data_IF_220423597081
#
_entry.id   IF_220423597081
#
_cell.length_a   1.000
_cell.length_b   1.000
_cell.length_c   1.000
_cell.angle_alpha   90.00
_cell.angle_beta   90.00
_cell.angle_gamma   90.00
#
_symmetry.space_group_name_H-M   'P 1'
#
loop_
_entity.id
_entity.type
_entity.pdbx_description
1 polymer ?
#
# COMPACT_ATOMS: atom_id res chain seq x y z
N UNK A 1 7.81 -6.62 -22.31
CA UNK A 1 6.72 -6.61 -23.23
C UNK A 1 4.92 -6.53 -22.84
N UNK A 2 5.14 -7.92 -21.30
CA UNK A 2 3.84 -7.99 -21.66
C UNK A 2 3.52 -6.88 -20.03
N UNK A 3 4.39 -6.82 -19.51
CA UNK A 3 3.97 -5.48 -18.67
C UNK A 3 3.83 -4.21 -19.04
N UNK A 4 4.10 -4.27 -20.35
CA UNK A 4 3.99 -2.87 -21.13
C UNK A 4 2.22 -2.71 -21.52
N UNK A 5 1.55 -4.06 -22.23
CA UNK A 5 1.13 -4.62 -22.35
C UNK A 5 -0.52 -5.05 -21.32
N UNK A 6 0.29 -4.54 -19.84
CA UNK A 6 -0.33 -5.36 -19.20
C UNK A 6 -2.18 -4.80 -19.00
N UNK A 7 -2.47 -3.87 -19.12
CA UNK A 7 -3.47 -3.13 -18.97
C UNK A 7 -4.83 -3.71 -20.35
N UNK A 8 -4.01 -4.06 -21.28
CA UNK A 8 -4.63 -4.57 -22.54
C UNK A 8 -4.74 -6.10 -22.31
N UNK A 9 -4.21 -6.87 -21.64
CA UNK A 9 -4.01 -8.12 -21.75
C UNK A 9 -4.52 -8.95 -20.47
N UNK A 10 -5.05 -7.75 -19.55
CA UNK A 10 -5.64 -8.50 -18.47
C UNK A 10 -7.44 -8.92 -18.57
N UNK A 11 -7.64 -9.88 -18.33
CA UNK A 11 -8.54 -10.03 -18.85
C UNK A 11 -9.04 -10.67 -19.77
N UNK A 12 -8.22 -10.64 -20.68
CA UNK A 12 -7.74 -11.39 -21.77
C UNK A 12 -7.42 -12.55 -22.20
N UNK A 13 -7.38 -13.60 -22.79
CA UNK A 13 -7.31 -14.67 -23.32
C UNK A 13 -5.97 -14.85 -24.41
N UNK A 14 -5.19 -15.02 -24.36
CA UNK A 14 -3.69 -14.77 -25.46
C UNK A 14 -3.00 -16.19 -25.69
N UNK A 15 -2.42 -16.42 -26.88
CA UNK A 15 -1.58 -17.34 -26.87
C UNK A 15 0.01 -16.67 -26.79
N UNK A 16 0.76 -17.15 -25.80
CA UNK A 16 2.19 -16.38 -25.34
C UNK A 16 3.50 -17.49 -26.19
N UNK A 17 4.14 -17.10 -27.63
CA UNK A 17 4.75 -17.43 -28.29
C UNK A 17 6.08 -16.81 -27.61
N UNK A 18 6.75 -17.65 -27.44
CA UNK A 18 8.43 -17.68 -26.99
C UNK A 18 9.70 -18.79 -27.72
N UNK A 19 10.72 -18.22 -27.90
CA UNK A 19 11.33 -19.08 -28.51
C UNK A 19 13.02 -19.84 -26.99
N UNK A 20 12.43 -18.93 -25.66
CA UNK A 20 13.01 -19.50 -24.63
C UNK A 20 12.81 -21.13 -24.27
N UNK A 21 12.86 -21.95 -24.42
CA UNK A 21 12.49 -23.49 -23.52
C UNK A 21 12.86 -23.49 -22.48
N UNK A 22 13.28 -22.83 -22.01
CA UNK A 22 14.03 -22.68 -19.90
C UNK A 22 13.04 -22.06 -19.73
N UNK A 23 12.28 -20.88 -20.62
CA UNK A 23 10.98 -20.40 -19.62
C UNK A 23 9.44 -21.37 -20.20
N UNK A 24 9.40 -22.30 -20.96
CA UNK A 24 8.50 -23.03 -20.78
C UNK A 24 8.41 -24.27 -19.22
N UNK A 25 10.09 -24.65 -19.20
CA UNK A 25 10.42 -25.59 -18.10
C UNK A 25 9.94 -24.97 -17.08
N UNK A 26 10.38 -23.68 -16.75
CA UNK A 26 10.08 -22.59 -15.34
C UNK A 26 8.81 -22.48 -15.28
N UNK A 27 8.03 -21.87 -16.31
CA UNK A 27 6.45 -21.84 -15.95
C UNK A 27 5.67 -23.42 -15.54
N UNK A 28 6.31 -24.29 -16.23
CA UNK A 28 5.52 -25.82 -15.72
C UNK A 28 5.94 -25.97 -14.16
N UNK A 29 7.02 -26.12 -14.15
CA UNK A 29 7.58 -26.40 -13.01
C UNK A 29 8.50 -25.02 -12.19
N UNK A 30 8.25 -24.64 -11.53
CA UNK A 30 8.88 -23.40 -10.64
C UNK A 30 9.87 -24.21 -9.70
N UNK A 31 10.98 -23.37 -9.51
CA UNK A 31 11.68 -22.95 -8.35
C UNK A 31 11.27 -21.98 -7.41
N UNK A 32 12.40 -22.65 -5.97
CA UNK A 32 11.71 -21.93 -4.89
C UNK A 32 11.75 -20.73 -4.72
N UNK A 33 11.11 -20.47 -3.85
CA UNK A 33 10.58 -18.91 -3.92
C UNK A 33 11.34 -17.42 -3.59
N UNK A 34 12.65 -17.42 -4.14
CA UNK A 34 13.58 -16.25 -3.64
C UNK A 34 14.46 -16.56 -4.63
N UNK A 35 14.05 -17.04 -6.14
CA UNK A 35 14.50 -16.71 -7.53
C UNK A 35 14.33 -14.60 -8.06
N UNK A 36 14.71 -14.80 -8.64
CA UNK A 36 14.24 -14.10 -9.66
C UNK A 36 13.25 -14.13 -10.65
N UNK A 37 14.00 -15.38 -11.19
CA UNK A 37 12.91 -16.29 -12.12
C UNK A 37 11.72 -16.27 -11.59
N UNK A 38 11.18 -16.41 -10.28
CA UNK A 38 10.09 -16.89 -9.43
C UNK A 38 9.20 -15.87 -10.07
N UNK A 39 9.79 -14.43 -9.47
CA UNK A 39 8.89 -13.23 -9.02
C UNK A 39 8.40 -13.08 -10.67
N UNK A 40 8.83 -13.94 -11.89
CA UNK A 40 8.73 -13.28 -13.45
C UNK A 40 7.82 -14.57 -13.85
N UNK A 41 7.63 -15.46 -13.06
CA UNK A 41 6.66 -16.53 -13.13
C UNK A 41 5.37 -16.22 -12.55
N UNK A 42 5.74 -15.95 -11.33
CA UNK A 42 4.12 -15.61 -10.65
C UNK A 42 3.48 -14.53 -11.46
N UNK A 43 4.06 -13.51 -11.88
CA UNK A 43 3.46 -11.95 -12.50
C UNK A 43 3.10 -12.88 -14.45
N UNK A 44 3.85 -14.12 -14.89
CA UNK A 44 2.69 -14.38 -15.77
C UNK A 44 1.55 -15.14 -15.74
N UNK A 45 1.85 -15.93 -14.41
CA UNK A 45 0.53 -16.66 -13.80
C UNK A 45 -0.36 -15.64 -13.69
N UNK A 46 -0.16 -14.30 -13.75
CA UNK A 46 -1.92 -13.29 -13.70
C UNK A 46 -2.34 -13.44 -15.16
N UNK A 47 -1.89 -13.72 -15.64
CA UNK A 47 -2.85 -13.60 -17.46
C UNK A 47 -3.35 -15.16 -17.62
N UNK A 48 -4.62 -15.07 -18.68
CA UNK A 48 -4.71 -16.19 -18.99
C UNK A 48 -4.29 -16.46 -20.45
N UNK A 49 -3.55 -17.63 -20.66
CA UNK A 49 -2.93 -17.55 -21.72
C UNK A 49 -2.51 -19.13 -21.94
N UNK A 50 -2.25 -19.60 -23.15
CA UNK A 50 -1.88 -20.68 -23.59
C UNK A 50 -0.38 -20.47 -24.32
N UNK A 51 0.73 -21.19 -23.84
CA UNK A 51 1.91 -21.64 -23.75
C UNK A 51 2.31 -22.13 -25.18
N UNK A 52 2.87 -21.70 -26.07
CA UNK A 52 3.78 -22.05 -27.41
C UNK A 52 5.11 -21.76 -27.42
N UNK A 53 5.79 -22.72 -27.82
CA UNK A 53 7.07 -22.83 -28.01
C UNK A 53 7.30 -22.58 -29.55
N UNK A 54 8.01 -21.64 -29.69
CA UNK A 54 8.62 -21.47 -31.17
C UNK A 54 10.20 -21.82 -31.32
N UNK A 55 10.81 -22.41 -32.26
CA UNK A 55 12.05 -22.63 -32.47
C UNK A 55 12.79 -20.97 -32.92
N UNK A 56 13.77 -20.76 -32.27
CA UNK A 56 14.44 -19.09 -32.61
C UNK A 56 14.92 -18.88 -34.09
N UNK A 57 14.83 -19.92 -34.94
CA UNK A 57 15.13 -19.94 -36.54
C UNK A 57 13.85 -19.08 -37.18
N UNK A 58 12.59 -19.93 -36.82
CA UNK A 58 10.94 -19.12 -36.92
C UNK A 58 10.65 -18.30 -36.31
N UNK A 59 11.09 -17.36 -34.94
CA UNK A 59 11.04 -16.31 -34.53
C UNK A 59 11.77 -15.07 -35.41
N UNK A 60 11.33 -14.73 -36.39
CA UNK A 60 12.59 -13.69 -37.07
C UNK A 60 12.09 -12.33 -37.05
N UNK A 61 10.43 -12.20 -36.87
CA UNK A 61 9.97 -10.96 -37.07
C UNK A 61 10.08 -10.46 -35.61
N UNK A 62 9.76 -10.74 -34.37
CA UNK A 62 10.10 -10.63 -32.74
C UNK A 62 12.10 -10.65 -32.74
N UNK A 63 12.59 -11.34 -33.27
CA UNK A 63 13.73 -10.91 -33.15
C UNK A 63 14.53 -9.84 -33.98
N UNK A 64 14.00 -10.07 -35.17
CA UNK A 64 14.56 -8.53 -35.74
C UNK A 64 14.08 -7.05 -35.15
N UNK A 65 12.66 -7.13 -33.85
CA UNK A 65 12.31 -6.25 -33.25
C UNK A 65 14.04 -5.58 -32.38
N UNK A 66 13.80 -6.96 -31.44
CA UNK A 66 14.79 -7.31 -30.44
C UNK A 66 15.95 -6.44 -30.92
N UNK A 67 16.31 -6.40 -32.06
CA UNK A 67 17.67 -6.40 -32.54
C UNK A 67 17.97 -4.97 -32.94
N UNK A 68 17.08 -4.48 -33.70
CA UNK A 68 16.86 -3.23 -33.89
C UNK A 68 17.99 -2.00 -32.51
N UNK A 69 18.21 -0.92 -33.28
CA UNK A 69 18.78 -0.25 -32.68
C UNK A 69 17.40 1.00 -32.23
N UNK A 70 18.01 1.73 -31.21
CA UNK A 70 16.63 1.92 -30.52
C UNK A 70 17.21 3.70 -31.64
N UNK A 71 15.52 4.09 -31.24
CA UNK A 71 15.75 5.67 -32.02
C UNK A 71 15.19 6.25 -30.95
N UNK A 72 16.31 8.05 -31.88
CA UNK A 72 16.31 9.33 -30.61
C UNK A 72 15.34 9.28 -30.04
N UNK A 73 13.92 9.14 -29.96
CA UNK A 73 12.52 9.11 -29.70
C UNK A 73 12.65 8.69 -28.62
N UNK A 74 13.02 6.97 -28.75
CA UNK A 74 12.99 5.74 -27.66
C UNK A 74 13.94 5.97 -26.61
N UNK A 75 15.14 6.93 -26.80
CA UNK A 75 15.93 7.00 -26.00
C UNK A 75 15.84 8.06 -24.67
N UNK A 76 14.88 8.80 -25.17
CA UNK A 76 13.98 10.09 -24.33
C UNK A 76 13.43 9.15 -23.05
N UNK A 77 12.46 8.50 -23.57
CA UNK A 77 11.64 7.57 -22.56
C UNK A 77 13.11 6.15 -22.11
N UNK A 78 13.85 6.88 -21.85
CA UNK A 78 14.81 6.31 -20.79
C UNK A 78 13.61 6.33 -19.19
N UNK A 79 13.18 5.71 -18.80
CA UNK A 79 12.80 5.50 -17.32
C UNK A 79 13.71 3.96 -17.09
N UNK A 80 14.66 4.29 -16.43
CA UNK A 80 15.31 3.33 -15.70
C UNK A 80 14.85 2.49 -14.84
N UNK A 81 14.56 1.21 -15.49
CA UNK A 81 13.74 0.02 -15.46
C UNK A 81 13.83 -0.56 -13.88
N UNK A 82 13.29 0.42 -12.79
CA UNK A 82 13.49 -0.29 -11.21
C UNK A 82 12.78 -1.37 -10.79
N UNK A 83 13.74 -2.86 -10.96
CA UNK A 83 14.02 -3.69 -10.84
C UNK A 83 12.86 -4.04 -9.50
N UNK A 84 13.02 -2.43 -8.26
CA UNK A 84 12.61 -2.81 -7.12
C UNK A 84 11.28 -1.96 -6.98
N UNK A 85 10.75 -1.18 -7.95
CA UNK A 85 9.79 -0.54 -8.26
C UNK A 85 8.48 -1.57 -7.69
N UNK A 86 7.78 -1.59 -6.73
CA UNK A 86 6.47 -2.66 -6.49
C UNK A 86 5.35 -2.48 -7.49
N UNK A 87 4.97 -3.41 -8.07
CA UNK A 87 4.72 -3.34 -9.50
C UNK A 87 3.18 -3.36 -9.28
N UNK A 88 2.32 -3.49 -8.20
CA UNK A 88 1.42 -3.47 -7.18
C UNK A 88 2.06 -2.00 -6.23
N UNK A 89 1.70 -0.76 -6.38
CA UNK A 89 1.44 -0.02 -5.31
C UNK A 89 0.02 -0.23 -5.22
N UNK A 90 -0.23 -1.48 -4.39
CA UNK A 90 -1.33 -2.08 -3.17
C UNK A 90 -1.99 -0.72 -3.49
N UNK A 91 -3.35 -0.26 -3.85
CA UNK A 91 -4.36 0.77 -3.69
C UNK A 91 -4.15 0.99 -2.20
N UNK A 92 -3.84 2.00 -1.28
CA UNK A 92 -3.54 2.06 -0.50
C UNK A 92 -4.14 1.14 0.97
N UNK A 93 -5.58 1.04 0.49
CA UNK A 93 -6.33 -0.45 0.94
C UNK A 93 -5.82 -1.67 0.54
N UNK A 94 -5.40 -2.10 -0.73
CA UNK A 94 -5.71 -3.47 -0.88
C UNK A 94 -4.26 -4.29 -0.82
N UNK A 95 -3.49 -4.03 0.01
CA UNK A 95 -1.99 -4.42 0.97
C UNK A 95 -2.02 -4.71 2.42
N UNK A 96 -3.43 -3.76 2.57
CA UNK A 96 -3.39 -3.54 4.46
C UNK A 96 -4.91 -3.76 4.34
N UNK A 97 -5.66 -5.03 4.53
CA UNK A 97 -7.07 -5.25 5.25
C UNK A 97 -7.13 -4.26 5.98
N UNK A 98 -7.76 -3.30 6.17
CA UNK A 98 -8.70 -2.26 7.49
C UNK A 98 -9.00 -3.78 8.27
N UNK A 99 -9.36 -4.80 8.42
CA UNK A 99 -9.25 -5.49 9.38
C UNK A 99 -8.29 -6.73 9.54
N UNK A 100 -6.88 -6.01 9.30
CA UNK A 100 -5.78 -6.43 9.98
C UNK A 100 -4.92 -5.09 10.60
N UNK A 101 -5.18 -3.97 10.19
CA UNK A 101 -4.46 -3.45 11.22
C UNK A 101 -5.09 -2.73 12.48
N UNK A 102 -6.71 -2.98 12.15
CA UNK A 102 -7.66 -3.10 13.10
C UNK A 102 -7.59 -4.58 14.24
N UNK A 103 -7.46 -5.45 13.57
CA UNK A 103 -6.96 -6.93 14.15
C UNK A 103 -5.90 -7.56 14.56
N UNK A 104 -4.63 -6.34 14.32
CA UNK A 104 -3.04 -7.09 14.29
C UNK A 104 -2.81 -6.87 16.08
N UNK A 105 -3.76 -6.05 16.49
CA UNK A 105 -3.41 -6.07 18.56
C UNK A 105 -4.99 -6.46 18.35
N UNK A 106 -5.55 -8.03 18.91
CA UNK A 106 -6.73 -7.74 19.86
C UNK A 106 -6.42 -6.78 21.38
N UNK A 107 -6.10 -5.78 21.13
CA UNK A 107 -5.60 -4.54 22.15
C UNK A 107 -7.35 -4.24 21.71
N UNK A 108 -8.24 -4.23 22.23
CA UNK A 108 -9.48 -3.21 22.55
C UNK A 108 -9.03 -1.89 22.06
N UNK A 109 -8.97 -1.11 20.88
CA UNK A 109 -8.82 -0.10 21.32
C UNK A 109 -10.25 0.89 21.74
N UNK A 110 -10.04 0.72 22.67
CA UNK A 110 -10.61 1.95 23.34
C UNK A 110 -9.20 2.65 23.83
N UNK A 111 -8.87 3.74 22.36
CA UNK A 111 -8.34 4.27 22.54
C UNK A 111 -8.34 5.11 23.64
N UNK A 112 -7.47 5.40 24.93
CA UNK A 112 -7.65 5.97 25.82
C UNK A 112 -6.93 7.19 25.90
N UNK A 113 -8.28 8.14 24.81
CA UNK A 113 -7.76 9.22 24.90
C UNK A 113 -7.21 10.06 25.73
N UNK A 114 -6.38 11.26 25.47
CA UNK A 114 -5.25 11.26 27.02
C UNK A 114 -6.46 13.19 26.79
N UNK A 115 -6.68 13.23 27.77
CA UNK A 115 -6.67 14.73 28.51
C UNK A 115 -7.65 15.72 27.41
N UNK A 116 -7.05 16.20 26.46
CA UNK A 116 -7.46 16.79 25.60
C UNK A 116 -8.39 16.44 24.86
N UNK A 117 -8.12 15.09 23.79
CA UNK A 117 -8.90 14.38 23.27
C UNK A 117 -9.79 13.58 23.56
N UNK A 118 -10.15 13.39 24.79
CA UNK A 118 -11.12 12.88 25.38
C UNK A 118 -12.27 13.38 25.75
N UNK A 119 -12.13 14.93 25.81
CA UNK A 119 -13.15 15.77 25.65
C UNK A 119 -13.62 15.89 24.53
N UNK A 120 -13.02 16.00 23.77
CA UNK A 120 -13.73 15.41 22.21
C UNK A 120 -14.39 14.35 21.56
N UNK A 121 -14.23 13.39 22.43
CA UNK A 121 -14.58 12.25 22.85
C UNK A 121 -15.95 12.30 23.24
N UNK A 122 -15.46 12.77 24.70
CA UNK A 122 -17.04 13.10 25.09
C UNK A 122 -18.08 13.67 24.52
N UNK A 123 -17.52 15.50 23.72
CA UNK A 123 -18.43 16.02 23.13
C UNK A 123 -19.36 15.32 21.93
N UNK A 124 -18.46 14.71 20.84
CA UNK A 124 -19.26 13.79 20.20
C UNK A 124 -19.74 12.76 20.22
N UNK A 125 -19.76 12.07 21.23
CA UNK A 125 -20.69 10.98 22.27
C UNK A 125 -22.11 12.00 22.30
N UNK A 126 -22.12 12.83 23.16
CA UNK A 126 -23.06 13.59 24.02
C UNK A 126 -23.85 14.79 22.74
N UNK A 127 -22.97 15.38 22.48
CA UNK A 127 -22.72 16.68 21.46
C UNK A 127 -23.40 17.66 22.55
N UNK A 128 -22.79 17.63 23.68
CA UNK A 128 -23.07 18.66 25.08
C UNK A 128 -21.96 19.29 25.38
N UNK A 129 -21.73 20.48 26.00
CA UNK A 129 -20.40 21.00 26.51
C UNK A 129 -20.32 20.05 27.71
N UNK A 130 -19.06 19.44 27.58
CA UNK A 130 -18.33 18.88 28.93
C UNK A 130 -18.05 19.58 29.85
N UNK A 131 -18.74 18.75 31.09
CA UNK A 131 -19.01 19.01 32.42
C UNK A 131 -17.60 19.63 32.82
N UNK A 132 -17.35 20.97 33.61
CA UNK A 132 -16.28 21.67 33.73
C UNK A 132 -15.64 22.01 32.61
N UNK A 133 -15.81 22.32 31.68
CA UNK A 133 -15.31 22.93 30.72
C UNK A 133 -15.23 24.37 30.19
N UNK A 134 -13.97 25.32 30.72
CA UNK A 134 -14.50 26.40 30.56
C UNK A 134 -15.11 26.94 29.42
N UNK A 135 -15.44 27.96 28.67
CA UNK A 135 -16.11 28.85 27.48
C UNK A 135 -15.19 28.90 26.21
N UNK A 136 -13.76 29.36 26.44
CA UNK A 136 -12.96 29.34 25.68
C UNK A 136 -12.36 27.70 25.60
N UNK A 137 -12.25 27.01 26.35
CA UNK A 137 -11.94 25.47 26.15
C UNK A 137 -13.12 24.66 25.26
N UNK A 138 -14.55 25.36 25.48
CA UNK A 138 -15.24 24.38 25.17
C UNK A 138 -16.07 25.08 23.67
N UNK A 139 -15.29 26.80 22.87
CA UNK A 139 -15.34 26.94 21.73
C UNK A 139 -13.99 26.66 20.44
N UNK A 140 -13.09 26.01 21.60
CA UNK A 140 -11.88 25.07 21.02
C UNK A 140 -12.12 23.86 20.60
N UNK A 141 -12.71 22.78 21.65
CA UNK A 141 -13.44 21.41 21.35
C UNK A 141 -14.41 21.80 20.12
N UNK A 142 -15.25 22.99 20.16
CA UNK A 142 -16.37 22.89 19.00
C UNK A 142 -15.63 22.82 17.61
N UNK A 143 -14.73 23.89 18.10
CA UNK A 143 -14.24 23.85 16.45
C UNK A 143 -13.41 23.09 15.95
N UNK A 144 -12.82 22.18 16.97
CA UNK A 144 -11.76 21.21 16.57
C UNK A 144 -12.30 19.91 15.87
N UNK A 145 -13.59 20.27 16.88
CA UNK A 145 -14.33 18.68 16.88
C UNK A 145 -14.68 18.54 15.31
N UNK A 146 -15.34 19.25 15.21
CA UNK A 146 -15.67 19.30 13.10
C UNK A 146 -14.83 18.41 12.36
N UNK A 147 -13.48 18.41 12.31
CA UNK A 147 -12.51 17.69 11.28
C UNK A 147 -12.64 16.63 12.27
N UNK A 148 -13.46 15.54 13.06
CA UNK A 148 -13.57 14.74 13.90
C UNK A 148 -14.42 13.49 13.54
N UNK A 149 -14.60 12.48 13.46
CA UNK A 149 -15.68 11.71 14.27
C UNK A 149 -15.41 10.54 14.98
N UNK A 150 -16.50 9.79 15.45
CA UNK A 150 -16.53 8.81 16.34
C UNK A 150 -17.04 7.49 15.07
N UNK A 151 -16.69 6.34 14.62
CA UNK A 151 -16.95 5.08 14.45
C UNK A 151 -16.40 4.17 14.84
N UNK A 152 -17.31 2.83 15.48
CA UNK A 152 -17.19 1.79 15.98
C UNK A 152 -16.32 2.46 17.59
N UNK A 153 -16.81 3.11 18.07
CA UNK A 153 -15.82 3.86 19.27
C UNK A 153 -14.41 4.38 19.41
N UNK A 154 -14.03 4.30 17.45
CA UNK A 154 -12.63 4.70 17.99
C UNK A 154 -12.81 6.47 17.04
N UNK A 155 -12.16 7.15 18.19
CA UNK A 155 -11.72 8.69 17.09
C UNK A 155 -11.10 8.71 16.32
N UNK A 156 -11.82 9.31 15.00
CA UNK A 156 -11.29 9.26 13.53
C UNK A 156 -11.06 10.78 12.86
N UNK A 157 -10.01 11.49 12.25
CA UNK A 157 -9.86 12.79 11.51
C UNK A 157 -10.35 12.39 10.67
N UNK A 158 -11.50 13.43 9.61
CA UNK A 158 -11.22 13.51 8.58
C UNK A 158 -10.33 13.83 7.71
N UNK A 159 -9.93 13.22 6.63
CA UNK A 159 -8.82 13.69 6.12
C UNK A 159 -9.36 12.72 4.52
N UNK A 160 -8.85 13.24 3.12
CA UNK A 160 -9.06 13.05 2.10
C UNK A 160 -7.95 12.31 1.86
N UNK A 161 -7.95 10.85 1.05
CA UNK A 161 -9.16 10.16 0.27
C UNK A 161 -9.88 9.50 1.95
N UNK A 162 -9.13 9.27 2.71
CA UNK A 162 -9.33 8.54 3.63
C UNK A 162 -9.41 8.79 5.56
N UNK A 163 -10.03 8.47 6.17
CA UNK A 163 -10.15 9.14 7.47
C UNK A 163 -8.84 8.31 8.10
N UNK A 164 -8.18 8.91 9.14
CA UNK A 164 -7.00 8.24 9.79
C UNK A 164 -7.56 7.92 11.19
N UNK A 165 -7.06 7.60 12.00
CA UNK A 165 -7.49 7.00 13.45
C UNK A 165 -6.35 7.85 14.52
N UNK A 166 -7.37 8.83 15.16
CA UNK A 166 -6.63 9.62 16.30
C UNK A 166 -5.64 8.70 17.72
N UNK A 167 -4.37 8.70 17.49
CA UNK A 167 -3.77 8.11 18.45
C UNK A 167 -2.95 9.04 19.53
N UNK A 168 -4.01 9.42 20.81
CA UNK A 168 -3.32 10.75 21.31
C UNK A 168 -1.98 9.76 22.35
N UNK A 169 -2.09 8.43 22.77
CA UNK A 169 -0.78 8.18 23.63
C UNK A 169 0.91 7.38 23.35
N UNK A 170 1.57 7.95 23.64
CA UNK A 170 2.72 7.91 23.04
C UNK A 170 3.11 6.32 23.27
N UNK A 171 2.76 5.51 23.98
CA UNK A 171 3.20 3.79 24.30
C UNK A 171 1.80 3.75 23.27
N UNK A 172 0.93 3.99 22.71
CA UNK A 172 0.36 3.55 21.36
C UNK A 172 1.23 4.06 19.94
N UNK A 173 1.31 5.26 20.02
CA UNK A 173 2.22 5.86 19.07
C UNK A 173 3.77 5.03 18.80
N UNK A 174 4.49 4.43 19.32
CA UNK A 174 5.36 3.55 19.77
C UNK A 174 4.87 2.11 19.16
N UNK A 175 4.38 1.89 19.41
CA UNK A 175 3.84 0.64 19.65
C UNK A 175 3.38 0.52 17.88
N UNK A 176 2.68 1.38 17.22
CA UNK A 176 2.38 0.92 15.90
C UNK A 176 3.09 1.31 15.04
N UNK A 177 4.04 1.74 15.55
CA UNK A 177 5.82 2.00 14.35
C UNK A 177 6.22 1.05 14.76
N UNK A 178 6.71 0.17 15.79
CA UNK A 178 7.06 -0.86 16.07
C UNK A 178 6.53 -1.79 15.49
N UNK A 179 5.52 -2.43 15.34
CA UNK A 179 4.69 -3.25 15.34
C UNK A 179 4.09 -3.45 13.46
N UNK A 180 4.43 -1.78 13.13
CA UNK A 180 4.06 -1.97 10.99
C UNK A 180 6.04 -2.03 10.60
N UNK A 181 6.31 -1.81 11.40
CA UNK A 181 8.00 -1.99 10.87
C UNK A 181 8.44 -3.73 11.12
N UNK A 182 7.69 -4.30 12.05
CA UNK A 182 7.85 -5.34 11.94
C UNK A 182 7.17 -6.12 10.77
N UNK A 183 5.92 -5.85 10.99
CA UNK A 183 5.43 -6.48 9.53
C UNK A 183 5.55 -6.60 8.46
N UNK A 184 6.06 -5.24 7.63
CA UNK A 184 6.82 -4.73 6.42
C UNK A 184 8.16 -5.39 6.37
N UNK A 185 8.73 -6.24 7.44
CA UNK A 185 9.82 -7.13 7.19
C UNK A 185 11.20 -5.79 7.63
N UNK A 186 11.35 -4.79 7.94
CA UNK A 186 11.82 -3.88 8.37
C UNK A 186 12.37 -2.78 6.84
N UNK A 187 11.49 -2.30 6.31
CA UNK A 187 11.91 -1.32 5.02
C UNK A 187 12.19 -0.21 5.34
N UNK A 188 12.61 0.03 6.75
CA UNK A 188 13.51 1.58 7.31
C UNK A 188 12.46 2.20 7.25
N UNK A 189 12.81 3.65 8.51
CA UNK A 189 11.75 4.43 8.75
C UNK A 189 11.12 5.04 7.91
N UNK A 190 11.44 5.86 7.27
CA UNK A 190 10.83 6.64 5.98
C UNK A 190 9.61 5.81 5.43
N UNK A 191 9.56 4.11 5.11
CA UNK A 191 8.53 3.82 4.43
C UNK A 191 7.51 3.42 5.43
N UNK A 192 7.80 2.87 6.57
CA UNK A 192 7.37 2.98 8.05
C UNK A 192 6.55 3.83 8.22
N UNK A 193 6.86 4.96 8.26
CA UNK A 193 5.96 6.58 8.37
C UNK A 193 5.10 6.90 7.52
N UNK A 194 5.71 6.50 6.31
CA UNK A 194 4.45 7.09 4.84
C UNK A 194 3.04 6.10 5.10
N UNK A 195 3.04 4.77 5.50
CA UNK A 195 1.90 4.09 5.69
C UNK A 195 2.01 4.14 7.02
N UNK A 196 1.93 4.60 8.31
CA UNK A 196 1.61 4.75 9.63
C UNK A 196 0.73 5.92 9.30
N UNK A 197 1.02 7.01 8.58
CA UNK A 197 0.20 8.36 8.22
C UNK A 197 -0.43 8.12 7.22
N UNK A 198 -1.06 7.25 6.45
CA UNK A 198 -1.51 6.96 5.46
C UNK A 198 -3.30 6.47 6.41
N UNK A 199 -2.94 6.12 7.36
CA UNK A 199 -3.89 5.14 8.73
C UNK A 199 -4.11 5.93 10.16
N UNK A 200 -2.78 5.90 10.15
CA UNK A 200 -3.07 6.82 11.75
C UNK A 200 -2.71 8.36 11.42
N UNK A 201 -3.28 9.01 12.80
CA UNK A 201 -2.51 10.48 12.99
C UNK A 201 -2.67 11.09 14.65
N UNK A 202 -1.97 11.94 14.81
CA UNK A 202 -1.64 12.89 15.77
C UNK A 202 -0.89 13.52 16.39
N UNK A 203 -0.66 14.73 16.69
CA UNK A 203 -0.61 16.24 16.49
C UNK A 203 1.14 16.05 16.20
N UNK A 204 1.83 15.52 17.02
CA UNK A 204 3.29 15.67 17.06
C UNK A 204 4.12 14.82 15.63
N UNK A 205 3.37 13.83 14.82
CA UNK A 205 3.46 13.31 13.85
C UNK A 205 4.49 13.94 12.87
N UNK A 206 4.08 15.27 12.31
CA UNK A 206 5.02 16.12 11.36
C UNK A 206 6.73 15.73 11.85
N UNK A 207 6.94 15.70 13.36
CA UNK A 207 8.03 16.46 13.69
C UNK A 207 9.26 15.07 14.11
N UNK A 208 8.71 13.72 13.15
CA UNK A 208 9.62 12.50 13.54
C UNK A 208 10.10 11.97 12.32
N UNK A 209 10.20 13.13 11.43
CA UNK A 209 10.93 13.25 10.08
C UNK A 209 12.14 13.80 9.91
#
# INVERSE_FOLDING_TARGET
>A
MLKKLQTLLLGQHFELQVDAKALAEMINSPCLPNTPTARWVAFIQLFSFDFVHKLGKTFTLPDGLSKRPRSEDEEKEKSDFDEEEEWTKPHPWFGVKHNNIVKLEGIKLQSKQESFWKRIVEYLNKLKRPFGSKEDDFKKIERKSSNFFLEEGQLKRRNTPNPQVVVSSHNSQRGILKSLNEEMGHRGQKETYRRVKEISWWEEMKKIV
#
